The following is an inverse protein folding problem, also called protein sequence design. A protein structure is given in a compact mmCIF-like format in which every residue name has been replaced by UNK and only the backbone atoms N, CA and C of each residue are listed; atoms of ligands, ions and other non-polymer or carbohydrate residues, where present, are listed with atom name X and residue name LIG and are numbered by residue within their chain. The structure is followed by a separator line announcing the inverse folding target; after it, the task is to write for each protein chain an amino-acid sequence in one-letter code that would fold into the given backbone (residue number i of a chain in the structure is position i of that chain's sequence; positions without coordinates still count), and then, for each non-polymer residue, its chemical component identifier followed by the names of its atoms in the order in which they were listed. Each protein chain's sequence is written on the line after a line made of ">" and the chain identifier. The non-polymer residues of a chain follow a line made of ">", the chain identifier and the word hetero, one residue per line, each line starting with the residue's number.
data_IF_108077669928
#
_entry.id   IF_108077669928
#
_cell.length_a   1.000
_cell.length_b   1.000
_cell.length_c   1.000
_cell.angle_alpha   90.00
_cell.angle_beta   90.00
_cell.angle_gamma   90.00
#
_symmetry.space_group_name_H-M   'P 1'
#
loop_
_entity.id
_entity.type
_entity.pdbx_description
1 polymer ?
#
# COMPACT_ATOMS: atom_id res chain seq x y z
N UNK A 1 -96.97 38.27 1.94
CA UNK A 1 -96.04 39.03 2.91
C UNK A 1 -95.77 38.40 4.23
N UNK A 2 -93.92 37.18 4.17
CA UNK A 2 -92.86 37.81 4.41
C UNK A 2 -92.74 39.10 5.59
N UNK A 3 -91.55 37.97 6.50
CA UNK A 3 -90.39 38.76 6.77
C UNK A 3 -89.99 39.71 7.68
N UNK A 4 -89.33 39.62 8.59
CA UNK A 4 -87.86 38.49 8.80
C UNK A 4 -87.59 38.75 9.73
N UNK A 5 -87.07 37.67 10.76
CA UNK A 5 -86.26 37.32 11.90
C UNK A 5 -86.38 36.00 11.54
N UNK A 6 -85.35 35.16 10.90
CA UNK A 6 -85.14 34.01 10.97
C UNK A 6 -84.02 33.97 10.20
N UNK A 7 -82.79 35.61 9.26
CA UNK A 7 -81.42 35.23 9.58
C UNK A 7 -80.24 35.64 10.06
N UNK A 8 -80.44 35.98 11.51
CA UNK A 8 -79.53 37.03 11.94
C UNK A 8 -78.71 35.66 13.44
N UNK A 9 -79.95 34.58 13.00
CA UNK A 9 -79.44 33.61 14.18
C UNK A 9 -78.33 32.32 13.33
N UNK A 10 -78.84 32.12 12.22
CA UNK A 10 -77.96 31.10 11.39
C UNK A 10 -76.79 31.43 10.71
N UNK A 11 -76.52 32.79 10.90
CA UNK A 11 -75.01 33.04 10.40
C UNK A 11 -74.02 33.16 11.44
N UNK A 12 -74.50 33.34 12.99
CA UNK A 12 -73.55 33.16 14.14
C UNK A 12 -73.30 31.86 13.96
N UNK A 13 -73.96 30.68 13.54
CA UNK A 13 -74.15 29.31 14.56
C UNK A 13 -72.68 28.68 12.85
N UNK A 14 -72.60 29.53 12.11
CA UNK A 14 -72.05 28.62 10.95
C UNK A 14 -70.27 29.64 11.03
N UNK A 15 -70.88 30.65 11.45
CA UNK A 15 -69.18 31.40 12.15
C UNK A 15 -68.36 30.75 13.08
N UNK A 16 -68.94 30.41 13.88
CA UNK A 16 -68.43 29.17 15.42
C UNK A 16 -68.29 27.78 14.67
N UNK A 17 -69.04 26.83 14.13
CA UNK A 17 -68.17 25.59 13.00
C UNK A 17 -67.11 26.23 12.04
N UNK A 18 -66.76 27.39 11.47
CA UNK A 18 -65.66 27.37 10.77
C UNK A 18 -64.36 28.27 11.60
N UNK A 19 -64.51 28.65 12.86
CA UNK A 19 -63.34 29.19 13.35
C UNK A 19 -63.19 28.11 14.19
N UNK A 20 -63.88 26.77 14.59
CA UNK A 20 -63.46 25.51 15.40
C UNK A 20 -62.62 24.97 14.78
N UNK A 21 -61.78 25.01 13.49
CA UNK A 21 -61.39 24.06 12.66
C UNK A 21 -60.04 24.31 12.50
N UNK A 22 -59.84 25.41 12.95
CA UNK A 22 -58.25 25.89 12.35
C UNK A 22 -57.43 25.73 13.46
N UNK A 23 -57.10 25.45 14.69
CA UNK A 23 -56.30 25.07 15.66
C UNK A 23 -56.35 23.74 16.14
N UNK A 24 -56.38 22.92 15.25
CA UNK A 24 -55.43 21.58 14.97
C UNK A 24 -54.22 21.84 14.64
N UNK A 25 -53.50 22.54 15.37
CA UNK A 25 -51.96 22.22 15.28
C UNK A 25 -51.50 20.95 15.16
N UNK A 26 -52.05 19.95 14.24
CA UNK A 26 -51.62 18.63 14.54
C UNK A 26 -49.77 18.72 14.05
N UNK A 27 -48.99 17.97 14.90
CA UNK A 27 -47.82 17.62 15.20
C UNK A 27 -47.52 16.85 13.74
N UNK A 28 -48.25 16.96 12.47
CA UNK A 28 -47.66 16.35 11.95
C UNK A 28 -45.72 17.08 11.90
N UNK A 29 -45.34 15.74 12.84
CA UNK A 29 -43.85 15.87 12.65
C UNK A 29 -43.44 15.78 11.34
N UNK A 30 -42.49 16.77 11.07
CA UNK A 30 -42.48 16.84 9.20
C UNK A 30 -41.20 15.59 9.40
N UNK A 31 -41.66 14.83 9.02
CA UNK A 31 -40.48 13.95 8.86
C UNK A 31 -39.24 14.55 8.85
N UNK A 32 -38.01 14.52 9.40
CA UNK A 32 -36.83 15.22 8.99
C UNK A 32 -36.62 14.52 7.53
N UNK A 33 -36.63 15.34 6.81
CA UNK A 33 -36.34 14.69 5.09
C UNK A 33 -34.80 14.33 5.58
N UNK A 34 -34.56 12.98 5.97
CA UNK A 34 -33.01 12.44 5.95
C UNK A 34 -32.65 12.89 5.05
N UNK A 35 -31.63 13.61 5.09
CA UNK A 35 -30.63 13.97 3.94
C UNK A 35 -29.97 12.83 3.46
N UNK A 36 -30.67 11.85 2.70
CA UNK A 36 -29.78 10.68 2.27
C UNK A 36 -28.86 11.17 1.09
N UNK A 37 -27.42 11.97 2.02
CA UNK A 37 -26.36 12.10 1.51
C UNK A 37 -25.96 10.88 0.80
N UNK A 38 -25.83 10.63 -0.34
CA UNK A 38 -25.39 9.66 -1.30
C UNK A 38 -23.89 9.72 -1.70
N UNK A 39 -22.65 8.98 -0.80
CA UNK A 39 -21.79 9.30 -0.94
C UNK A 39 -20.89 8.22 -2.39
N UNK A 40 -19.83 8.87 -3.35
CA UNK A 40 -19.69 8.55 -4.41
C UNK A 40 -18.37 7.95 -4.16
N UNK A 41 -17.44 6.70 -4.50
CA UNK A 41 -16.68 6.47 -4.09
C UNK A 41 -16.35 5.20 -5.52
N UNK A 42 -14.84 4.91 -5.70
CA UNK A 42 -14.16 4.14 -7.17
C UNK A 42 -13.85 3.02 -6.02
N UNK A 43 -15.01 1.95 -6.85
CA UNK A 43 -14.26 0.59 -6.55
C UNK A 43 -14.23 -0.54 -7.50
N UNK A 44 -13.27 -1.58 -7.62
CA UNK A 44 -13.49 -2.85 -8.32
C UNK A 44 -14.86 -3.63 -8.24
N UNK A 45 -15.51 -3.64 -6.64
CA UNK A 45 -16.50 -4.26 -6.51
C UNK A 45 -17.09 -3.24 -5.44
N UNK A 46 -18.61 -3.11 -6.17
CA UNK A 46 -20.13 -1.77 -5.19
C UNK A 46 -20.38 -3.53 -4.36
N UNK A 47 -20.55 -2.78 -3.55
CA UNK A 47 -21.24 -3.76 -2.17
C UNK A 47 -22.54 -3.43 -2.05
N UNK A 48 -23.09 -4.55 -1.55
CA UNK A 48 -25.24 -4.55 -1.80
C UNK A 48 -25.34 -4.07 -0.17
N UNK A 49 -24.98 -4.72 0.50
CA UNK A 49 -24.77 -4.46 2.32
C UNK A 49 -24.26 -3.52 3.10
N UNK A 50 -24.53 -2.50 3.49
CA UNK A 50 -23.82 -1.84 4.32
C UNK A 50 -23.87 -1.63 5.83
N UNK A 51 -22.99 -1.34 6.73
CA UNK A 51 -23.12 -0.47 8.41
C UNK A 51 -21.84 0.57 8.32
N UNK A 52 -22.57 1.14 9.69
CA UNK A 52 -21.22 2.03 10.27
C UNK A 52 -20.80 1.31 11.35
N UNK A 53 -19.24 1.82 11.43
CA UNK A 53 -18.78 1.26 12.83
C UNK A 53 -19.26 1.10 14.00
N UNK A 54 -20.33 2.96 13.89
CA UNK A 54 -21.36 3.42 15.40
C UNK A 54 -22.16 2.36 15.47
N UNK A 55 -22.96 1.50 14.85
CA UNK A 55 -24.05 0.56 14.74
C UNK A 55 -23.57 -0.43 15.46
N UNK A 56 -22.00 -1.13 15.18
CA UNK A 56 -21.55 -2.30 16.60
C UNK A 56 -21.04 -1.37 17.54
N UNK A 57 -21.56 -0.19 17.92
CA UNK A 57 -20.92 0.46 19.66
C UNK A 57 -19.57 1.51 19.11
N UNK A 58 -18.71 1.20 18.12
CA UNK A 58 -17.80 2.12 17.89
C UNK A 58 -18.10 3.55 18.39
N UNK A 59 -16.67 4.26 19.24
CA UNK A 59 -16.89 5.56 19.80
C UNK A 59 -15.43 6.37 19.36
N UNK A 60 -15.46 7.12 18.50
CA UNK A 60 -14.60 7.47 17.54
C UNK A 60 -13.93 8.97 18.68
N UNK A 61 -13.54 8.49 19.73
CA UNK A 61 -12.64 9.43 21.01
C UNK A 61 -11.93 9.79 20.99
N UNK A 62 -10.99 8.92 20.05
CA UNK A 62 -9.36 8.69 20.75
C UNK A 62 -8.51 7.94 21.49
N UNK A 63 -10.14 7.62 22.79
CA UNK A 63 -9.51 6.91 23.56
C UNK A 63 -10.18 5.53 24.11
N UNK A 64 -11.23 5.30 23.50
CA UNK A 64 -12.25 3.92 23.72
C UNK A 64 -11.37 2.94 22.54
N UNK A 65 -11.19 1.69 23.11
CA UNK A 65 -10.78 0.38 22.71
C UNK A 65 -11.97 0.28 21.51
N UNK A 66 -12.12 0.34 20.04
CA UNK A 66 -12.67 -0.29 18.86
C UNK A 66 -12.40 -1.39 18.65
N UNK A 67 -11.76 -2.02 18.79
CA UNK A 67 -11.58 -3.26 18.50
C UNK A 67 -12.34 -4.15 18.77
N UNK A 68 -13.41 -4.48 20.02
CA UNK A 68 -14.22 -5.30 19.29
C UNK A 68 -15.51 -4.78 18.59
N UNK A 69 -15.44 -3.69 18.60
CA UNK A 69 -16.81 -3.01 17.47
C UNK A 69 -16.29 -3.71 16.16
N UNK A 70 -15.10 -3.34 15.92
CA UNK A 70 -14.55 -3.74 14.53
C UNK A 70 -14.56 -5.28 14.34
N UNK A 71 -14.72 -6.22 14.81
CA UNK A 71 -14.17 -7.27 15.10
C UNK A 71 -16.10 -7.86 15.18
N UNK A 72 -16.70 -7.17 16.06
CA UNK A 72 -18.25 -7.78 15.84
C UNK A 72 -18.73 -6.85 14.54
N UNK A 73 -18.52 -5.94 14.22
CA UNK A 73 -19.07 -5.34 12.65
C UNK A 73 -18.98 -6.25 11.33
N UNK A 74 -17.42 -6.85 11.31
CA UNK A 74 -16.90 -7.17 10.34
C UNK A 74 -17.36 -8.94 10.21
N UNK A 75 -18.03 -9.87 11.51
CA UNK A 75 -18.57 -11.13 11.93
C UNK A 75 -19.84 -10.98 11.44
N UNK A 76 -20.52 -9.50 11.37
CA UNK A 76 -21.84 -9.59 11.00
C UNK A 76 -22.02 -9.15 9.48
N UNK A 77 -21.23 -8.38 8.86
CA UNK A 77 -21.06 -8.30 7.61
C UNK A 77 -20.43 -9.21 6.56
N UNK A 78 -19.99 -10.20 7.15
CA UNK A 78 -19.48 -11.49 6.02
C UNK A 78 -20.67 -12.63 6.12
N UNK A 79 -21.80 -12.04 6.73
CA UNK A 79 -23.34 -12.94 6.23
C UNK A 79 -23.51 -12.80 5.04
N UNK A 80 -23.23 -11.37 4.44
CA UNK A 80 -23.80 -11.37 3.25
C UNK A 80 -22.49 -11.43 1.61
N UNK A 81 -21.60 -12.07 2.00
CA UNK A 81 -20.66 -12.67 1.30
C UNK A 81 -21.41 -13.44 0.19
N UNK A 82 -22.35 -13.82 -0.05
CA UNK A 82 -22.87 -14.35 -1.00
C UNK A 82 -24.06 -13.45 -1.78
N UNK A 83 -24.05 -12.47 -1.19
CA UNK A 83 -25.41 -11.41 -1.13
C UNK A 83 -24.68 -10.22 -1.74
N UNK A 84 -23.70 -9.92 -2.68
CA UNK A 84 -22.80 -9.00 -3.15
C UNK A 84 -22.65 -8.48 -2.29
N UNK A 85 -22.11 -8.83 -1.12
CA UNK A 85 -20.59 -8.70 -0.24
C UNK A 85 -21.38 -7.51 0.54
N UNK A 86 -20.73 -6.79 1.31
CA UNK A 86 -20.73 -5.75 2.65
C UNK A 86 -19.80 -4.51 2.42
N UNK A 87 -20.16 -3.44 3.22
CA UNK A 87 -19.42 -2.26 3.20
C UNK A 87 -19.50 -2.25 4.79
N UNK A 88 -18.21 -1.56 5.37
CA UNK A 88 -18.05 -1.59 6.60
C UNK A 88 -16.84 0.46 6.77
N UNK A 89 -18.52 1.46 7.25
CA UNK A 89 -18.03 2.44 7.28
C UNK A 89 -17.30 3.19 8.08
N UNK A 90 -16.31 4.06 8.59
CA UNK A 90 -15.89 4.73 9.53
C UNK A 90 -16.63 6.08 9.47
N UNK A 91 -16.84 6.33 10.36
CA UNK A 91 -17.13 8.22 10.10
C UNK A 91 -15.92 9.30 10.58
N UNK A 92 -15.90 10.20 10.56
CA UNK A 92 -15.17 11.13 10.72
C UNK A 92 -14.93 11.30 12.67
N UNK A 93 -13.31 11.27 12.85
CA UNK A 93 -13.29 10.93 14.50
C UNK A 93 -11.89 10.25 14.24
N UNK A 94 -11.97 10.22 16.18
CA UNK A 94 -10.50 9.08 16.17
C UNK A 94 -10.57 7.88 16.97
N UNK A 95 -10.79 7.05 15.63
CA UNK A 95 -11.10 5.37 16.15
C UNK A 95 -9.67 4.68 16.71
N UNK A 96 -9.50 4.39 18.39
CA UNK A 96 -8.58 3.64 18.44
C UNK A 96 -8.92 2.26 18.60
N UNK A 97 -8.04 1.52 17.95
CA UNK A 97 -8.22 -0.05 17.86
C UNK A 97 -6.88 -1.07 17.88
N UNK A 98 -7.10 -1.91 18.28
CA UNK A 98 -6.00 -3.23 18.06
C UNK A 98 -6.18 -4.18 17.10
N UNK A 99 -5.57 -5.10 16.54
CA UNK A 99 -5.78 -5.51 15.08
C UNK A 99 -7.31 -6.25 14.58
N UNK A 100 -7.76 -6.47 14.02
CA UNK A 100 -8.64 -6.79 13.45
C UNK A 100 -8.54 -7.78 11.99
N UNK A 101 -9.40 -8.63 11.57
CA UNK A 101 -9.30 -9.31 10.33
C UNK A 101 -10.57 -9.06 9.16
N UNK A 102 -10.10 -8.58 7.93
CA UNK A 102 -11.20 -8.44 6.74
C UNK A 102 -11.53 -9.84 6.48
N UNK A 103 -12.62 -9.46 6.02
CA UNK A 103 -13.53 -10.80 5.48
C UNK A 103 -13.21 -10.71 3.75
N UNK A 104 -13.62 -11.70 2.86
CA UNK A 104 -13.75 -11.74 1.41
C UNK A 104 -14.76 -10.67 1.09
N UNK A 105 -15.35 -10.40 -0.24
CA UNK A 105 -16.27 -9.60 -0.76
C UNK A 105 -17.01 -8.65 0.24
N UNK A 106 -15.51 -7.77 0.83
CA UNK A 106 -15.55 -6.70 1.93
C UNK A 106 -15.29 -5.07 1.26
N UNK A 107 -16.00 -4.30 2.04
CA UNK A 107 -15.09 -3.07 1.56
C UNK A 107 -14.94 -2.52 2.80
N UNK A 108 -13.88 -1.81 3.32
CA UNK A 108 -13.44 -0.70 4.92
C UNK A 108 -13.79 0.19 4.27
N UNK A 109 -14.19 1.09 4.44
CA UNK A 109 -14.52 2.26 4.35
C UNK A 109 -14.21 3.50 5.14
N UNK A 110 -13.41 4.24 4.62
CA UNK A 110 -12.83 5.31 5.65
C UNK A 110 -13.25 7.08 5.55
N UNK A 111 -13.68 7.61 6.37
CA UNK A 111 -14.43 8.71 5.58
C UNK A 111 -13.62 10.09 5.80
N UNK A 112 -13.99 10.95 5.08
CA UNK A 112 -12.98 11.97 5.62
C UNK A 112 -12.85 12.41 6.88
N UNK A 113 -11.48 12.68 7.47
CA UNK A 113 -11.56 12.97 8.56
C UNK A 113 -11.59 12.01 9.40
N UNK A 114 -12.05 11.00 8.90
CA UNK A 114 -11.50 9.47 10.04
C UNK A 114 -10.21 8.80 10.37
N UNK A 115 -10.03 8.93 11.33
CA UNK A 115 -8.29 8.42 11.81
C UNK A 115 -8.44 7.21 12.33
N UNK A 116 -7.92 5.62 11.87
CA UNK A 116 -7.53 5.01 12.33
C UNK A 116 -6.46 4.77 13.33
N UNK A 117 -6.25 4.84 14.68
CA UNK A 117 -4.87 4.83 15.84
C UNK A 117 -5.02 3.31 16.33
N UNK A 118 -3.57 2.84 16.11
CA UNK A 118 -3.31 1.42 16.43
C UNK A 118 -2.89 2.07 18.09
N UNK A 119 -3.75 1.04 18.29
CA UNK A 119 -3.14 0.37 19.95
C UNK A 119 -1.80 0.53 20.20
N UNK A 120 -1.56 1.21 21.61
CA UNK A 120 -0.56 0.80 21.84
C UNK A 120 -0.36 0.01 23.14
N UNK A 121 -1.59 -0.63 23.80
CA UNK A 121 -1.36 -2.13 24.52
C UNK A 121 -1.17 -2.98 23.70
N UNK A 122 -0.25 -3.52 23.97
CA UNK A 122 0.89 -4.45 23.33
C UNK A 122 -0.30 -6.01 23.39
N UNK A 123 -0.86 -6.07 24.26
CA UNK A 123 -1.97 -7.36 24.36
C UNK A 123 -2.93 -7.72 23.28
N UNK A 124 -3.39 -6.34 22.59
CA UNK A 124 -4.20 -5.84 21.60
C UNK A 124 -3.54 -6.01 20.14
N UNK A 125 -2.63 -7.08 20.27
CA UNK A 125 -1.29 -7.43 19.16
C UNK A 125 -1.27 -8.70 19.34
N UNK A 126 -2.00 -9.64 19.23
CA UNK A 126 -1.82 -11.23 18.39
C UNK A 126 -0.56 -11.59 17.69
N UNK A 127 -0.07 -12.28 18.86
CA UNK A 127 1.21 -13.44 17.79
C UNK A 127 1.03 -14.37 17.17
N UNK A 128 1.59 -14.40 16.14
CA UNK A 128 1.26 -15.45 15.17
C UNK A 128 2.07 -15.72 14.13
N UNK A 129 2.51 -16.74 13.93
CA UNK A 129 3.94 -17.43 13.63
C UNK A 129 4.44 -16.50 11.81
N UNK A 130 5.94 -16.64 11.71
CA UNK A 130 6.27 -15.80 10.46
C UNK A 130 6.00 -15.81 9.78
N UNK A 131 6.17 -15.37 8.28
CA UNK A 131 5.63 -15.82 7.07
C UNK A 131 6.67 -17.16 7.05
N UNK A 132 5.66 -18.04 6.29
CA UNK A 132 6.54 -19.22 5.98
C UNK A 132 7.32 -19.22 4.75
N UNK A 133 7.75 -18.18 4.27
CA UNK A 133 8.84 -18.08 3.77
C UNK A 133 9.73 -17.36 3.97
N UNK A 134 10.13 -17.02 4.82
CA UNK A 134 10.64 -15.93 6.10
C UNK A 134 11.76 -16.77 7.05
N UNK A 135 11.22 -17.90 7.02
CA UNK A 135 11.46 -19.00 8.38
C UNK A 135 11.15 -18.34 9.52
N UNK A 136 11.88 -17.25 9.73
CA UNK A 136 11.74 -16.70 11.36
C UNK A 136 10.89 -15.09 10.83
N UNK A 137 10.76 -14.71 12.53
CA UNK A 137 10.54 -13.44 12.47
C UNK A 137 11.85 -12.40 12.31
N UNK A 138 11.14 -11.41 11.10
CA UNK A 138 12.19 -10.13 10.52
C UNK A 138 13.27 -9.19 11.86
N UNK A 139 12.48 -9.04 13.25
CA UNK A 139 13.27 -7.68 13.81
C UNK A 139 13.59 -9.00 14.75
N UNK A 140 13.04 -10.31 15.36
CA UNK A 140 13.60 -10.83 16.47
C UNK A 140 13.40 -13.28 15.87
N UNK A 141 14.28 -13.54 16.56
CA UNK A 141 13.94 -15.03 15.79
C UNK A 141 12.06 -15.42 16.95
N UNK A 142 11.85 -16.17 16.10
CA UNK A 142 9.96 -16.37 17.29
C UNK A 142 9.44 -15.46 16.17
N UNK A 143 7.57 -15.76 16.50
CA UNK A 143 6.69 -15.32 15.67
C UNK A 143 6.72 -13.62 16.03
N UNK A 144 5.43 -13.09 15.03
CA UNK A 144 5.26 -11.63 15.00
C UNK A 144 4.12 -11.29 15.21
N UNK A 145 3.90 -9.59 15.78
CA UNK A 145 2.68 -9.37 15.92
C UNK A 145 1.79 -9.14 14.79
N UNK A 146 0.41 -9.22 14.98
CA UNK A 146 -0.46 -9.09 13.71
C UNK A 146 -0.77 -7.95 13.10
N UNK A 147 -0.55 -7.78 11.96
CA UNK A 147 -1.07 -6.36 11.62
C UNK A 147 -2.19 -5.51 12.16
N UNK A 148 -1.90 -4.38 12.34
CA UNK A 148 -3.40 -3.57 12.61
C UNK A 148 -4.33 -4.25 11.58
N UNK A 149 -4.51 -3.92 9.92
CA UNK A 149 -5.57 -4.33 9.33
C UNK A 149 -5.08 -5.63 8.70
N UNK A 150 -5.47 -7.05 8.90
CA UNK A 150 -5.01 -8.19 8.60
C UNK A 150 -6.24 -8.85 7.45
N UNK A 151 -5.71 -10.02 6.61
CA UNK A 151 -6.48 -10.35 5.92
C UNK A 151 -5.43 -11.58 5.41
N UNK A 152 -6.23 -12.69 5.47
CA UNK A 152 -5.25 -14.44 4.78
C UNK A 152 -6.55 -14.98 4.15
N UNK A 153 -6.79 -15.22 2.98
CA UNK A 153 -7.55 -16.20 1.95
C UNK A 153 -8.57 -15.50 1.59
N UNK A 154 -8.96 -14.36 1.22
CA UNK A 154 -9.56 -13.65 0.86
C UNK A 154 -9.86 -13.18 -0.36
N UNK A 155 -10.51 -13.03 -0.83
CA UNK A 155 -11.23 -12.81 -2.84
C UNK A 155 -12.10 -11.29 -2.42
N UNK A 156 -11.89 -10.34 -3.49
CA UNK A 156 -12.77 -9.03 -3.57
C UNK A 156 -12.44 -7.81 -2.44
N UNK A 157 -11.62 -7.50 -2.40
CA UNK A 157 -11.33 -7.01 -1.02
C UNK A 157 -10.72 -5.89 -1.02
N UNK A 158 -11.79 -4.47 -0.82
CA UNK A 158 -11.45 -3.52 -0.73
C UNK A 158 -11.44 -2.41 0.23
N UNK A 159 -10.06 -1.48 0.93
CA UNK A 159 -9.70 -0.75 1.21
C UNK A 159 -9.18 0.40 1.26
N UNK A 160 -10.36 1.47 1.33
CA UNK A 160 -10.65 2.58 0.56
C UNK A 160 -11.30 4.00 1.62
N UNK A 161 -11.51 4.94 1.04
CA UNK A 161 -11.67 5.89 1.39
C UNK A 161 -11.82 7.13 1.03
N UNK A 162 -12.22 8.87 1.59
CA UNK A 162 -11.53 10.04 1.05
C UNK A 162 -10.83 10.70 2.48
N UNK A 163 -9.52 10.04 1.40
CA UNK A 163 -8.45 10.51 2.25
C UNK A 163 -8.67 10.01 3.94
N UNK A 164 -9.31 9.39 4.00
CA UNK A 164 -8.95 8.67 5.99
C UNK A 164 -7.64 8.07 6.03
N UNK A 165 -7.74 8.49 7.48
CA UNK A 165 -5.86 7.69 8.22
C UNK A 165 -5.70 6.62 8.70
N UNK A 166 -4.53 5.80 8.50
CA UNK A 166 -4.45 4.87 9.55
C UNK A 166 -3.17 5.27 9.81
N UNK A 167 -3.25 5.46 11.20
CA UNK A 167 -1.63 5.89 12.13
C UNK A 167 -1.12 5.14 13.28
N UNK A 168 -0.41 4.43 12.93
CA UNK A 168 0.21 3.60 13.35
C UNK A 168 1.26 3.50 14.50
N UNK A 169 1.30 4.71 14.96
CA UNK A 169 1.77 5.13 16.41
C UNK A 169 3.01 4.71 16.48
N UNK A 170 3.93 4.42 15.64
CA UNK A 170 4.81 3.80 15.86
C UNK A 170 6.06 4.02 16.31
N UNK A 171 6.13 5.66 17.13
CA UNK A 171 6.89 5.58 17.83
C UNK A 171 7.81 5.04 18.98
N UNK A 172 6.68 4.10 19.56
CA UNK A 172 7.29 3.24 20.53
C UNK A 172 7.36 1.79 19.98
N UNK A 173 7.55 1.37 19.14
CA UNK A 173 7.74 0.21 18.27
C UNK A 173 9.43 0.79 18.24
N UNK A 174 9.71 1.45 17.23
CA UNK A 174 11.10 2.73 16.70
C UNK A 174 11.80 2.45 17.89
N UNK A 175 11.45 2.64 19.08
CA UNK A 175 12.49 2.76 20.46
C UNK A 175 11.96 1.73 21.13
N UNK A 176 11.88 0.70 20.70
CA UNK A 176 11.89 -0.97 21.20
C UNK A 176 13.20 -1.18 20.32
N UNK A 177 12.68 -1.36 19.00
CA UNK A 177 13.82 -1.77 17.80
C UNK A 177 15.31 -1.09 17.91
N UNK A 178 15.03 0.29 18.73
CA UNK A 178 16.67 0.59 18.42
C UNK A 178 17.18 0.25 20.12
N UNK A 179 16.48 0.23 21.12
CA UNK A 179 17.02 -0.48 22.09
C UNK A 179 17.14 -1.66 21.89
N UNK A 180 16.37 -2.66 21.25
CA UNK A 180 17.14 -4.05 21.45
C UNK A 180 15.95 -4.99 22.22
N UNK A 181 14.91 -4.26 22.30
CA UNK A 181 13.64 -4.66 23.59
C UNK A 181 12.18 -5.22 22.81
N UNK A 182 12.39 -5.44 21.38
CA UNK A 182 11.09 -6.08 20.90
C UNK A 182 11.42 -8.05 21.07
N UNK A 183 10.38 -8.43 21.78
CA UNK A 183 10.00 -9.83 22.09
C UNK A 183 10.25 -10.66 20.82
N UNK A 184 8.91 -9.98 19.86
CA UNK A 184 8.62 -10.70 18.33
C UNK A 184 8.78 -9.18 17.09
N UNK A 185 8.55 -9.97 16.16
CA UNK A 185 8.69 -8.78 14.88
C UNK A 185 7.33 -7.70 15.32
N UNK A 186 7.99 -6.68 14.50
CA UNK A 186 6.63 -5.43 14.79
C UNK A 186 5.76 -5.96 13.79
N UNK A 187 4.58 -5.26 14.21
CA UNK A 187 3.40 -5.14 13.44
C UNK A 187 3.42 -4.43 12.09
N UNK A 188 2.84 -4.57 10.66
CA UNK A 188 2.03 -3.82 9.99
C UNK A 188 1.54 -3.26 10.07
N UNK A 189 0.62 -1.85 9.25
CA UNK A 189 -0.03 -1.15 9.14
C UNK A 189 -1.35 -2.40 8.51
N UNK A 190 -1.22 -2.62 7.38
CA UNK A 190 -1.91 -3.03 6.30
C UNK A 190 -1.34 -4.93 5.68
N UNK A 191 -1.45 -5.94 6.06
CA UNK A 191 -0.83 -6.90 5.34
C UNK A 191 -2.13 -7.99 5.12
N UNK A 192 -2.27 -8.26 3.87
CA UNK A 192 -3.37 -9.16 3.39
C UNK A 192 -2.60 -10.67 2.46
N UNK A 193 -2.63 -11.43 2.96
CA UNK A 193 -1.86 -12.63 2.45
C UNK A 193 -2.76 -13.63 1.59
N UNK A 194 -2.42 -14.63 0.86
CA UNK A 194 -2.77 -15.56 0.12
C UNK A 194 -4.52 -15.39 -0.39
N UNK A 195 -4.26 -14.01 -1.02
CA UNK A 195 -5.59 -13.59 -1.54
C UNK A 195 -5.89 -13.11 -2.97
N UNK A 196 -7.09 -12.59 -3.55
CA UNK A 196 -7.31 -12.43 -4.73
C UNK A 196 -8.13 -11.36 -4.90
N UNK A 197 -7.80 -10.16 -6.30
CA UNK A 197 -8.88 -8.93 -6.59
C UNK A 197 -8.59 -7.60 -5.15
N UNK A 198 -7.57 -7.91 -4.87
CA UNK A 198 -7.14 -6.61 -4.11
C UNK A 198 -7.33 -4.96 -4.51
N UNK A 199 -7.98 -4.22 -3.62
CA UNK A 199 -7.91 -3.04 -4.11
C UNK A 199 -7.07 -2.27 -2.50
N UNK A 200 -6.46 -1.09 -2.64
CA UNK A 200 -5.61 -0.47 -1.65
C UNK A 200 -5.84 1.12 -2.37
N UNK A 201 -7.09 2.27 -1.65
CA UNK A 201 -6.88 3.32 -2.42
C UNK A 201 -7.18 4.50 -1.69
N UNK A 202 -7.29 5.88 -1.89
CA UNK A 202 -7.03 6.85 -1.41
C UNK A 202 -7.51 7.16 -0.17
N UNK A 203 -6.08 7.01 0.37
CA UNK A 203 -5.97 6.49 1.98
C UNK A 203 -4.75 7.13 2.07
N UNK A 204 -4.43 8.01 3.58
CA UNK A 204 -2.76 8.39 3.84
C UNK A 204 -2.82 7.14 5.62
N UNK A 205 -1.65 6.65 5.12
CA UNK A 205 -1.00 5.50 5.97
C UNK A 205 0.01 6.04 6.80
N UNK A 206 0.43 6.74 8.21
CA UNK A 206 0.83 7.49 9.08
C UNK A 206 1.66 6.76 9.70
N UNK A 207 2.85 7.08 10.48
CA UNK A 207 3.89 6.33 11.56
C UNK A 207 4.02 4.60 11.45
N UNK A 208 3.73 4.18 9.97
CA UNK A 208 4.22 2.50 10.97
C UNK A 208 4.63 1.77 11.67
N UNK A 209 4.64 1.16 12.64
CA UNK A 209 5.34 0.40 13.48
C UNK A 209 6.81 0.02 12.26
N UNK A 210 6.43 -0.63 11.40
CA UNK A 210 7.65 -1.32 10.69
C UNK A 210 7.10 -0.88 8.95
N UNK A 211 6.77 -1.86 8.34
CA UNK A 211 6.20 -1.95 6.60
C UNK A 211 4.66 -1.83 6.55
N UNK A 212 4.58 -0.44 5.83
CA UNK A 212 2.78 0.18 5.76
C UNK A 212 2.05 -0.99 4.94
N UNK A 213 2.77 -0.86 3.54
CA UNK A 213 1.24 -2.08 2.92
C UNK A 213 2.01 -2.91 2.50
N UNK A 214 1.15 -4.05 2.68
CA UNK A 214 2.29 -5.59 2.78
C UNK A 214 1.16 -6.60 2.05
N UNK A 215 0.96 -6.69 0.75
CA UNK A 215 0.18 -7.54 -0.25
C UNK A 215 1.28 -8.79 -0.17
N UNK A 216 1.15 -10.14 0.62
CA UNK A 216 1.69 -10.94 0.28
C UNK A 216 0.74 -12.57 -0.38
N UNK A 217 1.52 -13.31 -1.08
CA UNK A 217 1.10 -14.21 -1.48
C UNK A 217 0.22 -13.82 -2.48
N UNK A 218 -0.15 -13.05 -3.04
CA UNK A 218 -1.73 -12.77 -3.28
C UNK A 218 -1.33 -11.95 -4.82
N UNK A 219 -2.77 -11.78 -5.60
CA UNK A 219 -2.80 -11.67 -6.77
C UNK A 219 -3.65 -10.49 -7.09
N UNK A 220 -3.90 -9.93 -8.06
CA UNK A 220 -4.73 -8.95 -9.18
C UNK A 220 -4.83 -8.02 -7.79
N UNK A 221 -3.85 -7.28 -8.08
CA UNK A 221 -3.57 -5.86 -6.75
C UNK A 221 -3.89 -4.94 -7.22
N UNK A 222 -4.24 -4.07 -7.08
CA UNK A 222 -4.11 -2.11 -7.06
C UNK A 222 -4.09 -1.61 -6.28
N UNK A 223 -2.94 -0.36 -5.91
CA UNK A 223 -2.63 0.33 -4.81
C UNK A 223 -2.55 1.75 -5.63
N UNK A 224 -3.68 2.15 -5.31
CA UNK A 224 -3.49 3.98 -6.19
C UNK A 224 -4.31 4.93 -5.16
N UNK A 225 -3.92 6.13 -5.43
CA UNK A 225 -3.93 7.52 -4.87
C UNK A 225 -3.77 7.38 -3.24
N UNK A 226 -2.45 6.81 -2.66
CA UNK A 226 -2.57 6.62 -1.03
C UNK A 226 -1.20 7.29 -1.39
N UNK A 227 -1.25 8.24 0.60
CA UNK A 227 -0.17 9.04 0.69
C UNK A 227 0.42 8.00 2.12
N UNK A 228 1.71 7.88 2.37
CA UNK A 228 2.63 7.42 2.74
C UNK A 228 3.73 7.88 3.64
N UNK A 229 3.60 8.16 5.01
CA UNK A 229 3.90 9.29 5.75
C UNK A 229 4.17 8.84 7.13
N UNK A 230 6.27 8.40 7.33
CA UNK A 230 6.69 7.93 8.15
C UNK A 230 8.07 8.75 7.94
N UNK A 231 8.88 9.49 9.35
CA UNK A 231 9.97 10.10 9.53
C UNK A 231 10.80 9.57 9.12
N UNK A 232 12.02 9.90 8.51
CA UNK A 232 12.81 9.69 7.66
C UNK A 232 13.93 9.17 8.01
N UNK A 233 13.81 8.75 9.53
CA UNK A 233 14.70 8.08 10.78
C UNK A 233 14.01 7.31 11.25
N UNK A 234 12.60 6.75 10.93
CA UNK A 234 12.01 5.57 11.84
C UNK A 234 12.53 4.37 11.11
N UNK A 235 12.89 3.12 11.67
CA UNK A 235 13.42 1.87 10.78
C UNK A 235 12.75 1.07 10.64
N UNK A 236 12.72 0.58 9.52
CA UNK A 236 12.34 -0.73 8.59
C UNK A 236 10.97 -0.18 8.39
N UNK A 237 10.02 1.39 8.02
CA UNK A 237 9.15 1.95 7.50
C UNK A 237 9.15 1.24 5.81
N UNK A 238 9.45 0.40 5.48
CA UNK A 238 9.18 0.63 3.86
C UNK A 238 7.78 0.95 3.45
N UNK A 239 7.46 1.42 2.65
CA UNK A 239 6.43 1.98 2.19
C UNK A 239 5.04 1.04 1.20
N UNK A 240 5.22 0.40 0.37
CA UNK A 240 4.70 -0.75 -0.16
C UNK A 240 5.63 -1.70 -1.27
N UNK A 241 4.77 -2.91 -0.75
CA UNK A 241 6.01 -4.33 0.27
C UNK A 241 5.19 -5.50 -1.06
N UNK A 242 5.32 -5.49 -2.34
CA UNK A 242 4.35 -6.68 -3.36
C UNK A 242 5.43 -7.74 -2.51
N UNK A 243 4.95 -8.72 -2.06
CA UNK A 243 5.48 -9.93 -1.27
C UNK A 243 4.65 -11.18 -1.76
N UNK A 244 5.86 -11.70 -3.50
CA UNK A 244 5.61 -12.74 -3.70
C UNK A 244 3.78 -12.82 -4.44
N UNK A 245 3.80 -11.47 -5.12
CA UNK A 245 2.31 -11.06 -5.65
C UNK A 245 2.56 -11.12 -7.24
N UNK A 246 1.32 -11.30 -7.30
CA UNK A 246 1.31 -11.62 -9.15
C UNK A 246 0.16 -10.66 -9.76
N UNK A 247 0.69 -9.61 -10.80
CA UNK A 247 -0.59 -8.79 -11.40
C UNK A 247 -0.62 -7.59 -10.37
N UNK A 248 0.29 -7.31 -10.36
CA UNK A 248 0.39 -5.72 -9.46
C UNK A 248 0.12 -4.01 -9.55
N UNK A 249 -0.16 -3.52 -9.79
CA UNK A 249 -0.82 -2.50 -10.33
C UNK A 249 -0.37 -1.22 -8.99
N UNK A 250 0.40 -0.18 -9.11
CA UNK A 250 1.16 0.65 -7.73
C UNK A 250 0.72 2.29 -8.64
N UNK A 251 0.17 3.13 -8.51
CA UNK A 251 0.17 4.54 -8.90
C UNK A 251 -0.15 5.60 -8.56
N UNK A 252 -0.08 6.87 -8.82
CA UNK A 252 -0.64 8.01 -8.26
C UNK A 252 -0.88 7.91 -6.52
N UNK A 253 0.92 7.29 -5.84
CA UNK A 253 0.91 6.92 -4.48
C UNK A 253 2.47 8.44 -4.29
N UNK A 254 2.15 8.79 -3.04
CA UNK A 254 3.56 9.62 -2.61
C UNK A 254 3.82 9.03 -1.47
N UNK A 255 5.29 8.90 -1.04
CA UNK A 255 5.53 8.03 -0.07
C UNK A 255 6.80 8.71 0.86
N UNK A 256 6.85 8.95 1.75
CA UNK A 256 7.66 9.29 2.46
C UNK A 256 8.03 8.65 4.00
N UNK A 257 9.64 7.97 3.43
CA UNK A 257 9.44 6.46 4.15
C UNK A 257 11.22 6.62 4.81
N UNK A 258 11.34 6.14 5.80
CA UNK A 258 12.48 6.16 6.44
C UNK A 258 13.43 4.15 5.85
N UNK A 259 13.16 3.72 4.99
CA UNK A 259 13.54 2.64 4.01
C UNK A 259 13.14 3.08 3.03
N UNK A 260 13.09 1.73 1.99
CA UNK A 260 12.91 1.46 1.02
C UNK A 260 11.28 1.80 0.76
N UNK A 261 11.20 2.72 -0.55
CA UNK A 261 9.79 2.94 -0.84
C UNK A 261 8.40 2.30 -1.30
N UNK A 262 9.54 1.10 -2.48
CA UNK A 262 8.39 0.10 -2.87
C UNK A 262 9.48 -0.65 -2.97
N UNK A 263 9.58 -1.69 -2.36
CA UNK A 263 10.51 -2.72 -2.18
C UNK A 263 9.76 -4.49 -2.89
N UNK A 264 9.75 -4.76 -4.17
CA UNK A 264 9.81 -5.77 -4.94
C UNK A 264 10.26 -7.32 -4.13
N UNK A 265 9.22 -8.52 -3.66
CA UNK A 265 9.63 -9.22 -2.70
C UNK A 265 8.93 -10.22 -3.17
N UNK A 266 8.94 -11.41 -1.86
CA UNK A 266 7.97 -12.47 -1.61
C UNK A 266 8.57 -13.36 -0.35
N UNK A 267 9.95 -13.11 0.56
CA UNK A 267 10.43 -14.61 1.16
C UNK A 267 11.73 -13.91 1.15
N UNK A 268 12.64 -15.77 2.03
CA UNK A 268 14.31 -15.63 2.18
C UNK A 268 14.31 -16.87 1.81
N UNK A 269 15.89 -16.51 1.19
CA UNK A 269 17.01 -18.21 0.84
C UNK A 269 15.50 -19.84 0.64
N UNK A 270 16.29 -20.36 1.18
CA UNK A 270 15.75 -21.86 0.89
C UNK A 270 14.12 -21.62 1.70
N UNK A 271 13.77 -20.82 2.38
CA UNK A 271 12.32 -20.36 3.11
C UNK A 271 11.71 -20.27 1.64
N UNK A 272 12.18 -19.66 1.20
CA UNK A 272 11.80 -19.05 -0.18
C UNK A 272 11.55 -19.72 -0.73
N UNK A 273 12.88 -20.17 -1.99
CA UNK A 273 12.79 -21.58 -2.36
C UNK A 273 11.63 -22.47 -2.25
N UNK A 274 11.19 -22.95 -1.38
CA UNK A 274 10.82 -24.31 -0.61
C UNK A 274 9.26 -23.89 -1.14
N UNK A 275 9.09 -22.33 -0.31
CA UNK A 275 7.80 -22.12 -0.58
C UNK A 275 7.41 -21.55 -1.92
N UNK A 276 8.49 -21.30 -2.67
CA UNK A 276 8.28 -20.18 -4.14
C UNK A 276 8.06 -19.11 -4.19
N UNK A 277 9.24 -18.23 -3.34
CA UNK A 277 9.64 -17.21 -2.96
C UNK A 277 10.86 -16.65 -2.58
N UNK A 278 11.51 -15.86 -2.16
CA UNK A 278 12.11 -13.94 -2.73
C UNK A 278 13.03 -14.05 -3.54
N UNK A 279 13.59 -13.72 -4.62
CA UNK A 279 14.44 -13.42 -6.17
C UNK A 279 15.00 -15.20 -5.98
N UNK A 280 15.44 -15.80 -4.73
CA UNK A 280 15.28 -17.23 -4.16
C UNK A 280 14.09 -18.03 -5.07
N UNK A 281 12.82 -17.61 -5.08
CA UNK A 281 11.76 -17.90 -5.84
C UNK A 281 11.43 -17.30 -6.97
N UNK A 282 12.32 -15.90 -7.03
CA UNK A 282 12.15 -15.36 -8.38
C UNK A 282 11.33 -13.92 -8.49
N UNK A 283 12.09 -13.02 -9.53
CA UNK A 283 11.43 -11.69 -9.80
C UNK A 283 11.54 -11.74 -11.07
N UNK A 284 10.23 -11.37 -11.59
CA UNK A 284 10.32 -10.95 -13.06
C UNK A 284 8.85 -10.07 -13.69
N UNK A 285 8.86 -9.82 -14.82
CA UNK A 285 8.23 -9.08 -15.67
C UNK A 285 7.98 -7.35 -14.63
N UNK A 286 8.99 -7.05 -14.25
CA UNK A 286 8.69 -5.50 -13.26
C UNK A 286 8.97 -4.32 -13.78
N UNK A 287 7.90 -3.68 -14.23
CA UNK A 287 7.81 -2.29 -15.22
C UNK A 287 8.23 -1.02 -14.37
N UNK A 288 8.44 -0.23 -14.24
CA UNK A 288 8.48 1.03 -13.75
C UNK A 288 8.63 2.10 -14.04
N UNK A 289 7.98 3.21 -14.64
CA UNK A 289 8.00 4.03 -15.16
C UNK A 289 7.24 5.44 -14.42
N UNK A 290 7.44 6.52 -15.06
CA UNK A 290 7.67 7.93 -14.73
C UNK A 290 7.06 7.89 -13.24
N UNK A 291 8.51 7.88 -12.58
CA UNK A 291 8.97 8.12 -11.34
C UNK A 291 9.67 9.32 -11.10
N UNK A 292 9.43 10.22 -9.73
CA UNK A 292 9.86 10.89 -9.41
C UNK A 292 10.61 10.67 -7.75
N UNK A 293 11.69 10.22 -7.36
CA UNK A 293 12.30 10.27 -6.66
C UNK A 293 13.40 11.63 -6.12
N UNK A 294 13.23 11.80 -4.57
CA UNK A 294 13.65 12.63 -4.18
C UNK A 294 14.25 12.47 -2.88
N UNK A 295 15.67 12.96 -2.43
CA UNK A 295 16.96 12.67 -1.01
C UNK A 295 16.41 11.34 -0.44
N UNK A 296 16.57 10.15 -1.87
CA UNK A 296 16.91 8.71 -1.85
C UNK A 296 18.18 8.75 -1.70
N UNK A 297 18.79 7.21 -0.78
CA UNK A 297 19.96 6.67 -0.84
C UNK A 297 20.43 6.37 -2.63
N UNK A 298 19.14 5.59 -3.18
CA UNK A 298 19.11 5.06 -4.78
C UNK A 298 18.21 5.46 -5.21
N UNK A 299 18.37 5.35 -6.69
CA UNK A 299 16.79 5.43 -7.51
C UNK A 299 16.63 4.07 -8.05
N UNK A 300 17.40 3.19 -8.30
CA UNK A 300 16.70 1.83 -8.46
C UNK A 300 18.05 0.60 -7.70
N UNK A 301 17.12 -0.05 -7.09
CA UNK A 301 18.32 -1.18 -6.36
C UNK A 301 18.30 -2.22 -6.38
N UNK A 302 18.97 -3.11 -6.74
CA UNK A 302 19.19 -4.60 -6.59
C UNK A 302 19.94 -4.83 -5.63
N UNK A 303 19.54 -6.10 -4.60
CA UNK A 303 19.75 -6.80 -3.46
C UNK A 303 20.14 -7.87 -3.62
N UNK A 304 21.37 -8.84 -3.69
CA UNK A 304 21.17 -10.34 -3.53
C UNK A 304 22.51 -10.87 -3.21
N UNK A 305 23.22 -12.49 -2.80
CA UNK A 305 23.81 -12.39 -2.13
C UNK A 305 24.00 -13.85 -2.39
N UNK A 306 25.37 -14.75 -2.62
CA UNK A 306 25.86 -15.70 -2.74
C UNK A 306 25.04 -16.69 -1.31
N UNK A 307 23.89 -17.78 -1.31
CA UNK A 307 23.09 -18.12 -0.50
C UNK A 307 21.71 -18.37 -1.46
N UNK A 308 21.25 -17.21 -1.58
CA UNK A 308 19.95 -16.97 -1.85
C UNK A 308 18.88 -17.86 -3.08
N UNK A 309 20.00 -18.18 -4.35
CA UNK A 309 19.63 -18.57 -5.65
C UNK A 309 18.40 -17.68 -5.85
N UNK A 310 17.78 -18.44 -6.84
CA UNK A 310 16.94 -18.30 -7.52
C UNK A 310 17.10 -16.66 -8.51
N UNK A 311 16.27 -16.05 -9.37
CA UNK A 311 16.70 -15.14 -10.44
C UNK A 311 15.71 -13.99 -9.92
N UNK A 312 16.83 -12.51 -10.22
CA UNK A 312 15.62 -11.55 -10.77
C UNK A 312 16.13 -11.04 -12.28
N UNK A 313 14.79 -10.45 -13.06
CA UNK A 313 15.23 -11.16 -14.28
C UNK A 313 13.83 -9.90 -15.24
N UNK A 314 14.30 -9.36 -16.45
CA UNK A 314 13.00 -8.74 -16.66
C UNK A 314 12.45 -7.61 -16.23
N UNK A 315 13.55 -6.35 -15.97
CA UNK A 315 13.51 -5.77 -14.98
C UNK A 315 13.55 -4.43 -16.02
N UNK A 316 12.50 -3.58 -16.14
CA UNK A 316 12.14 -2.62 -17.10
C UNK A 316 11.84 -1.41 -15.98
N UNK A 317 12.71 -0.06 -16.66
CA UNK A 317 12.80 1.71 -16.49
C UNK A 317 12.53 2.25 -17.05
N UNK A 318 11.86 3.22 -16.76
CA UNK A 318 12.02 4.82 -18.10
C UNK A 318 11.28 5.45 -17.44
N UNK A 319 11.58 6.82 -18.03
CA UNK A 319 11.53 7.47 -17.88
C UNK A 319 11.19 8.57 -15.75
N UNK A 320 12.69 8.46 -15.61
CA UNK A 320 12.88 8.49 -13.79
C UNK A 320 13.43 9.94 -13.54
N UNK A 321 12.59 10.83 -12.89
CA UNK A 321 13.47 11.75 -12.88
C UNK A 321 14.07 12.32 -11.15
N UNK A 322 15.19 12.20 -10.96
CA UNK A 322 16.20 11.65 -9.74
C UNK A 322 16.78 13.09 -8.95
N UNK A 323 16.51 13.27 -7.99
CA UNK A 323 16.46 14.93 -7.50
C UNK A 323 17.43 14.67 -5.64
N UNK A 324 18.68 14.83 -6.21
CA UNK A 324 19.43 14.44 -4.50
C UNK A 324 19.68 12.85 -4.04
N UNK A 325 20.58 12.30 -4.50
CA UNK A 325 20.89 10.81 -4.08
C UNK A 325 21.99 10.34 -4.30
N UNK A 326 22.38 9.27 -3.52
CA UNK A 326 24.00 8.49 -3.60
C UNK A 326 24.41 7.85 -4.30
N UNK A 327 23.40 6.81 -5.07
CA UNK A 327 23.50 6.13 -5.93
C UNK A 327 21.93 6.13 -7.10
N UNK A 328 22.51 6.51 -8.88
CA UNK A 328 21.25 6.41 -9.29
C UNK A 328 20.92 5.24 -9.38
N UNK A 329 22.11 4.19 -10.08
CA UNK A 329 21.76 2.58 -10.27
C UNK A 329 22.38 2.46 -9.23
N UNK A 330 22.36 1.10 -8.26
CA UNK A 330 22.76 0.47 -7.30
C UNK A 330 22.56 -1.23 -7.48
N UNK A 331 23.44 -2.14 -7.56
CA UNK A 331 23.68 -3.00 -7.32
C UNK A 331 24.26 -4.09 -6.69
N UNK A 332 23.95 -5.16 -5.93
CA UNK A 332 25.14 -5.73 -4.87
C UNK A 332 25.11 -7.70 -5.03
N UNK A 333 25.87 -8.17 -5.36
CA UNK A 333 25.59 -9.41 -4.64
C UNK A 333 26.61 -9.79 -3.63
N UNK A 334 26.64 -9.02 -2.65
CA UNK A 334 27.14 -9.50 -1.56
C UNK A 334 26.27 -8.88 -0.08
N UNK A 335 25.27 -8.82 -0.57
CA UNK A 335 24.28 -8.75 0.78
C UNK A 335 24.08 -9.74 1.63
N UNK A 336 24.84 -9.81 2.53
CA UNK A 336 25.36 -11.27 3.37
C UNK A 336 24.49 -10.67 4.55
N UNK A 337 23.14 -10.83 4.12
CA UNK A 337 21.73 -11.21 5.40
C UNK A 337 21.66 -12.32 5.06
N UNK A 338 21.37 -13.43 5.90
CA UNK A 338 20.39 -14.99 6.00
C UNK A 338 19.70 -14.97 6.93
N UNK A 339 18.85 -15.73 6.35
CA UNK A 339 17.93 -16.35 7.02
C UNK A 339 18.22 -16.98 8.48
N UNK A 340 18.82 -17.69 8.32
CA UNK A 340 20.09 -18.77 9.35
C UNK A 340 21.05 -19.13 8.69
N UNK A 341 21.87 -20.44 9.33
CA UNK A 341 22.66 -21.18 8.69
C UNK A 341 22.53 -22.53 8.23
N UNK A 342 21.20 -22.64 7.32
CA UNK A 342 21.15 -23.62 6.80
C UNK A 342 20.72 -23.49 5.41
N UNK A 343 20.94 -22.21 4.98
CA UNK A 343 20.50 -21.76 3.36
C UNK A 343 21.80 -22.56 2.79
N UNK A 344 21.78 -22.98 1.68
CA UNK A 344 22.93 -23.40 0.59
C UNK A 344 23.81 -22.56 0.24
N UNK A 345 25.30 -22.37 0.65
CA UNK A 345 26.29 -21.53 0.99
C UNK A 345 26.83 -21.34 -1.14
N UNK A 346 26.00 -22.48 -1.89
CA UNK A 346 26.14 -22.06 -3.11
C UNK A 346 25.66 -22.27 -4.04
N UNK A 347 24.13 -20.86 -3.84
CA UNK A 347 23.22 -20.95 -4.13
C UNK A 347 23.30 -19.69 -5.11
N UNK A 348 23.41 -19.97 -6.28
CA UNK A 348 23.88 -18.27 -6.86
C UNK A 348 22.47 -17.86 -7.67
N UNK A 349 22.06 -16.51 -7.60
CA UNK A 349 20.78 -15.93 -8.03
C UNK A 349 21.54 -15.54 -9.51
N UNK A 350 20.52 -15.83 -10.31
CA UNK A 350 20.49 -15.53 -11.47
C UNK A 350 20.39 -13.62 -12.00
N UNK A 351 20.89 -12.82 -11.84
CA UNK A 351 20.50 -11.61 -12.35
C UNK A 351 20.79 -10.88 -13.76
N UNK A 352 19.64 -10.81 -14.26
CA UNK A 352 19.55 -10.86 -15.87
C UNK A 352 18.68 -10.15 -16.50
N UNK A 353 19.04 -9.08 -17.91
CA UNK A 353 17.82 -8.39 -18.75
C UNK A 353 17.43 -7.16 -18.04
N UNK A 354 18.43 -6.17 -17.27
CA UNK A 354 17.99 -4.94 -16.27
C UNK A 354 18.04 -3.77 -17.48
N UNK A 355 16.81 -3.36 -17.82
CA UNK A 355 17.01 -2.17 -18.69
C UNK A 355 16.91 -1.08 -17.74
N UNK A 356 17.30 -0.13 -17.99
CA UNK A 356 16.75 1.33 -17.68
C UNK A 356 16.99 2.44 -18.96
N UNK A 357 16.22 2.86 -19.29
CA UNK A 357 15.51 3.98 -20.43
C UNK A 357 14.98 5.35 -19.81
N UNK A 358 15.24 6.66 -20.22
CA UNK A 358 15.15 7.57 -20.03
C UNK A 358 14.76 8.33 -18.31
N UNK A 359 16.59 8.61 -18.73
CA UNK A 359 16.72 8.61 -16.91
C UNK A 359 17.22 10.20 -16.97
N UNK A 360 16.60 11.19 -15.76
CA UNK A 360 17.41 12.48 -15.54
C UNK A 360 17.76 12.43 -14.34
N UNK A 361 18.73 12.26 -13.42
CA UNK A 361 19.16 13.16 -11.96
C UNK A 361 20.39 13.96 -12.23
N UNK A 362 19.98 14.77 -11.13
CA UNK A 362 21.00 15.39 -10.45
C UNK A 362 20.99 15.31 -8.86
N UNK A 363 22.38 16.61 -8.79
CA UNK A 363 22.92 16.24 -7.66
C UNK A 363 23.23 15.00 -6.68
N UNK A 364 23.87 14.32 -7.89
CA UNK A 364 24.09 13.14 -7.13
C UNK A 364 25.50 12.81 -7.14
N UNK A 365 25.26 11.54 -5.65
CA UNK A 365 26.88 11.27 -5.19
C UNK A 365 27.76 10.48 -5.78
N UNK A 366 27.35 9.35 -6.65
CA UNK A 366 27.81 8.71 -7.59
C UNK A 366 26.50 7.81 -8.43
N UNK A 367 27.30 7.89 -10.21
CA UNK A 367 26.23 7.56 -11.25
C UNK A 367 25.72 6.04 -10.83
N UNK A 368 26.70 5.59 -10.84
CA UNK A 368 26.03 3.73 -9.94
C UNK A 368 27.39 2.91 -9.17
N UNK A 369 27.24 2.17 -8.75
CA UNK A 369 27.41 1.10 -8.08
C UNK A 369 27.27 0.08 -8.59
N UNK A 370 27.67 -1.16 -9.42
CA UNK A 370 27.36 -2.34 -9.88
C UNK A 370 28.18 -3.16 -9.67
N UNK A 371 28.22 -3.79 -8.57
CA UNK A 371 28.67 -5.59 -8.06
C UNK A 371 28.31 -6.65 -8.16
N UNK A 372 28.60 -7.28 -8.98
CA UNK A 372 27.91 -8.71 -8.61
C UNK A 372 28.73 -9.58 -8.21
N UNK A 373 28.80 -10.97 -8.50
CA UNK A 373 29.06 -12.30 -7.75
C UNK A 373 30.27 -12.47 -8.69
N UNK A 374 31.33 -12.59 -7.90
CA UNK A 374 32.96 -13.14 -8.23
C UNK A 374 32.75 -14.30 -9.14
N UNK A 375 32.41 -14.30 -10.48
CA UNK A 375 32.91 -15.61 -11.44
C UNK A 375 31.42 -16.08 -11.79
N UNK A 376 30.18 -14.93 -11.61
CA UNK A 376 28.92 -15.33 -11.83
C UNK A 376 28.47 -13.47 -12.22
N UNK A 377 28.57 -13.19 -13.12
CA UNK A 377 28.09 -11.70 -13.43
C UNK A 377 27.09 -11.19 -13.60
N UNK A 378 26.79 -10.37 -13.26
CA UNK A 378 25.08 -9.80 -13.58
C UNK A 378 24.76 -9.39 -14.89
N UNK A 379 24.37 -9.92 -16.06
CA UNK A 379 24.21 -9.88 -17.51
C UNK A 379 23.27 -9.10 -17.83
N UNK A 380 23.43 -8.90 -19.00
CA UNK A 380 22.10 -8.32 -19.88
C UNK A 380 21.39 -7.01 -19.31
N UNK A 381 22.75 -6.04 -18.86
CA UNK A 381 22.32 -5.08 -18.04
C UNK A 381 22.12 -3.66 -19.52
N UNK A 382 21.30 -3.29 -19.41
CA UNK A 382 20.75 -2.13 -20.48
C UNK A 382 20.50 -0.56 -20.05
N UNK A 383 21.45 0.54 -20.50
CA UNK A 383 21.54 1.92 -19.75
C UNK A 383 21.17 2.51 -20.67
N UNK A 384 20.16 2.99 -21.39
CA UNK A 384 20.13 3.89 -22.42
C UNK A 384 19.41 5.20 -21.91
N UNK A 385 20.05 6.35 -23.03
CA UNK A 385 19.46 8.07 -22.41
C UNK A 385 19.44 8.75 -21.19
N UNK A 386 20.20 8.51 -20.44
CA UNK A 386 20.63 8.97 -18.84
C UNK A 386 21.58 9.87 -18.39
N UNK A 387 21.50 10.64 -18.10
CA UNK A 387 21.97 11.93 -17.52
C UNK A 387 21.94 12.41 -16.05
N UNK A 388 23.21 12.62 -15.30
CA UNK A 388 23.27 12.12 -13.92
C UNK A 388 24.23 13.54 -13.52
N UNK A 389 23.69 14.93 -13.38
CA UNK A 389 24.26 15.81 -12.74
C UNK A 389 25.18 15.44 -11.61
N UNK A 390 26.27 15.48 -11.37
CA UNK A 390 26.86 15.16 -10.12
C UNK A 390 26.89 16.28 -9.08
N UNK A 391 27.12 15.67 -7.64
CA UNK A 391 26.86 16.83 -6.87
C UNK A 391 28.25 17.58 -6.73
N UNK A 392 28.63 18.91 -6.22
CA UNK A 392 29.74 18.99 -5.94
C UNK A 392 30.84 18.86 -5.30
N UNK A 393 30.04 17.92 -4.29
CA UNK A 393 31.27 16.90 -3.52
C UNK A 393 30.81 15.95 -3.55
N UNK A 394 30.63 14.88 -4.74
CA UNK A 394 30.33 14.15 -5.74
C UNK A 394 32.07 12.99 -5.68
N UNK A 395 31.64 11.30 -5.43
CA UNK A 395 32.68 10.41 -5.75
C UNK A 395 33.54 11.42 -7.16
N UNK A 396 35.10 11.02 -6.82
CA UNK A 396 35.99 10.95 -8.02
C UNK A 396 35.95 10.28 -8.94
N UNK A 397 35.32 9.15 -8.43
CA UNK A 397 35.22 7.79 -10.04
C UNK A 397 33.41 8.07 -9.62
N UNK A 398 32.97 7.94 -10.41
CA UNK A 398 31.06 8.37 -10.50
C UNK A 398 30.86 6.90 -11.09
N UNK A 399 31.75 5.83 -11.52
CA UNK A 399 31.33 4.43 -11.80
C UNK A 399 31.80 3.74 -11.25
N UNK A 400 31.19 2.77 -10.62
CA UNK A 400 31.88 0.84 -9.96
C UNK A 400 31.09 0.01 -10.63
N UNK A 401 32.08 -0.57 -10.69
CA UNK A 401 31.77 -1.89 -12.03
C UNK A 401 32.37 -2.97 -11.78
N UNK A 402 32.08 -4.47 -10.93
CA UNK A 402 32.27 -5.69 -11.01
C UNK A 402 32.11 -6.89 -11.35
N UNK A 403 32.31 -7.73 -11.96
CA UNK A 403 31.38 -9.25 -12.48
C UNK A 403 30.04 -8.50 -12.79
N UNK A 404 29.63 -7.54 -13.72
CA UNK A 404 28.85 -6.91 -14.61
C UNK A 404 29.08 -6.67 -15.89
N UNK A 405 28.08 -7.36 -16.92
CA UNK A 405 28.33 -7.07 -17.84
C UNK A 405 26.59 -6.87 -19.01
N UNK A 406 27.01 -6.07 -19.79
CA UNK A 406 26.24 -4.69 -20.33
C UNK A 406 26.58 -4.12 -21.91
N UNK A 407 25.43 -3.29 -21.82
CA UNK A 407 25.62 -2.34 -22.71
C UNK A 407 25.41 -1.09 -22.19
N UNK A 408 25.75 0.27 -22.90
CA UNK A 408 24.84 1.38 -22.20
C UNK A 408 25.17 1.99 -23.88
N UNK A 409 24.05 3.51 -24.04
CA UNK A 409 23.77 4.08 -25.09
C UNK A 409 23.41 5.77 -24.72
N UNK A 410 24.18 6.88 -24.81
CA UNK A 410 23.90 8.21 -24.82
C UNK A 410 24.06 7.97 -23.30
N UNK A 411 24.54 8.30 -22.58
CA UNK A 411 24.94 7.62 -21.13
C UNK A 411 26.19 8.79 -20.66
N UNK A 412 25.56 9.86 -19.37
CA UNK A 412 26.83 10.60 -18.90
C UNK A 412 26.67 11.03 -17.40
N UNK A 413 27.45 10.48 -16.85
CA UNK A 413 29.08 10.76 -17.42
C UNK A 413 29.40 9.49 -17.73
N UNK A 414 30.08 8.95 -18.65
CA UNK A 414 30.51 8.02 -19.30
C UNK A 414 30.56 6.51 -18.22
N UNK A 415 30.32 5.39 -18.45
CA UNK A 415 30.45 4.42 -17.81
C UNK A 415 31.28 3.54 -17.75
N UNK A 416 31.48 2.67 -17.04
CA UNK A 416 32.54 1.32 -16.71
C UNK A 416 32.90 0.91 -18.06
N UNK A 417 34.36 0.09 -18.53
CA UNK A 417 34.23 -0.92 -19.81
C UNK A 417 33.55 -1.73 -19.94
N UNK A 418 32.46 -2.70 -18.23
CA UNK A 418 31.86 -3.22 -18.44
C UNK A 418 30.34 -3.25 -19.30
N UNK A 419 30.19 -1.96 -19.87
CA UNK A 419 29.14 -1.59 -20.02
C UNK A 419 29.34 -0.79 -21.26
N UNK A 420 30.13 -0.99 -22.26
CA UNK A 420 30.42 -0.11 -23.60
C UNK A 420 29.11 0.63 -24.29
N UNK A 421 29.52 2.01 -24.75
CA UNK A 421 28.81 2.60 -25.30
C UNK A 421 28.70 2.32 -26.48
N UNK A 422 27.35 2.04 -27.56
CA UNK A 422 26.88 1.32 -28.68
C UNK A 422 26.63 3.04 -29.33
N UNK A 423 27.19 3.83 -28.98
CA UNK A 423 26.91 5.24 -29.41
C UNK A 423 25.54 5.78 -29.66
N UNK A 424 25.66 6.90 -30.13
CA UNK A 424 24.13 7.92 -30.29
C UNK A 424 22.96 7.19 -30.78
N UNK A 425 23.63 6.23 -31.97
CA UNK A 425 21.88 6.04 -32.75
C UNK A 425 21.66 4.93 -32.16
N UNK A 426 21.60 4.51 -31.12
CA UNK A 426 21.49 3.59 -30.31
C UNK A 426 20.44 4.16 -28.75
N UNK A 427 20.37 5.40 -29.06
CA UNK A 427 19.96 5.97 -27.70
C UNK A 427 18.55 5.30 -27.54
N UNK A 428 17.61 4.70 -27.65
CA UNK A 428 16.28 4.14 -27.78
C UNK A 428 16.27 2.64 -27.95
N UNK A 429 17.82 1.66 -27.75
CA UNK A 429 18.04 0.38 -27.56
C UNK A 429 17.54 -0.02 -26.73
N UNK A 430 17.43 0.33 -25.15
CA UNK A 430 17.15 -0.64 -24.03
C UNK A 430 15.74 -0.92 -24.08
N UNK A 431 14.78 -1.87 -24.08
CA UNK A 431 13.75 -2.28 -24.12
C UNK A 431 12.90 -1.51 -23.11
N UNK A 432 11.42 -1.39 -23.55
CA UNK A 432 10.48 -1.15 -22.49
C UNK A 432 9.40 -2.01 -22.96
N UNK A 433 8.75 -2.80 -21.78
CA UNK A 433 7.87 -3.36 -22.89
C UNK A 433 6.43 -2.29 -23.01
N UNK A 434 5.62 -2.60 -24.57
CA UNK A 434 4.33 -1.86 -25.06
C UNK A 434 2.74 -2.71 -24.81
N UNK A 435 3.15 -3.89 -24.53
CA UNK A 435 1.78 -4.53 -24.25
C UNK A 435 1.11 -4.27 -22.97
N UNK A 436 -0.38 -4.15 -22.69
CA UNK A 436 -0.37 -3.83 -21.73
C UNK A 436 -0.65 -5.28 -20.56
N UNK A 437 -0.57 -4.83 -19.15
CA UNK A 437 -0.65 -6.32 -18.43
C UNK A 437 -2.02 -6.29 -18.12
N UNK A 438 -2.85 -7.28 -17.80
CA UNK A 438 -3.95 -7.83 -17.67
C UNK A 438 -4.53 -7.16 -16.38
N UNK A 439 -3.70 -6.45 -15.40
CA UNK A 439 -4.21 -5.21 -14.15
C UNK A 439 -4.23 -4.16 -14.95
N UNK A 440 -3.66 -3.54 -15.56
CA UNK A 440 -4.35 -2.01 -16.30
C UNK A 440 -5.26 -2.32 -16.96
N UNK A 441 -5.94 -3.26 -16.87
CA UNK A 441 -7.76 -3.61 -17.38
C UNK A 441 -8.49 -3.50 -16.80
N UNK A 442 -8.10 -3.43 -15.70
CA UNK A 442 -9.29 -3.74 -14.76
C UNK A 442 -10.41 -2.18 -14.37
N UNK A 443 -11.44 -2.56 -14.34
CA UNK A 443 -12.35 -1.66 -14.64
C UNK A 443 -12.61 -1.31 -12.70
N UNK A 444 -12.58 -0.29 -12.56
CA UNK A 444 -12.75 0.55 -11.85
C UNK A 444 -14.37 1.42 -11.51
N UNK A 445 -15.29 0.83 -10.88
CA UNK A 445 -16.49 1.12 -10.88
C UNK A 445 -16.94 2.06 -9.88
N UNK A 446 -17.87 3.18 -10.66
CA UNK A 446 -18.68 3.94 -9.63
C UNK A 446 -19.70 3.39 -8.71
N UNK A 447 -18.99 3.37 -7.12
CA UNK A 447 -20.02 2.69 -6.21
C UNK A 447 -21.11 4.44 -5.22
N UNK A 448 -21.82 3.95 -4.88
CA UNK A 448 -22.67 4.84 -3.97
C UNK A 448 -22.94 4.36 -2.63
N UNK A 449 -22.48 4.85 -1.56
CA UNK A 449 -23.47 4.42 -0.12
C UNK A 449 -24.61 5.69 0.04
N UNK A 450 -25.37 4.67 0.64
CA UNK A 450 -26.50 6.26 1.00
C UNK A 450 -26.52 5.98 2.65
N UNK A 451 -25.99 7.54 3.12
CA UNK A 451 -25.74 7.60 4.55
C UNK A 451 -27.20 7.40 5.30
N UNK A 452 -27.82 6.85 6.26
CA UNK A 452 -29.03 6.95 6.99
C UNK A 452 -28.66 7.90 8.60
N UNK A 453 -28.83 9.34 8.45
CA UNK A 453 -28.77 10.11 9.29
C UNK A 453 -29.82 9.80 10.55
#
# INVERSE_FOLDING_TARGET
>A
MASNKSEVMKTIWVIVLLLGVVTLRGVECRKARRIQETLEYYAISCRAHSASITDFGGVGDGKTSNTKAFREAISQLSQYESDGGSQLFVPPGLWLTGSFNLTSHFTLYLAKDAVLLASQEISEWAVIEPLPSYGHGRDTAGGRYISLIFGTNLTDVVVTGENGTIDGQGALWWQQFHRKKLKYTRPYLIEIMHSDNIQISNLTFLNSPSWNVHPVYSSNIIIQGITILAPVTSPNTDGINPDSCTNTRIEDTYIVSGDDCIAVKSGWDEYGISYGSEMSGGIEDVRAEDITAINTESGVRIKTGVGRGGYVKDIFVKGMNLHTMKWVFWMTGNYGSHADTHYDPNALPVIQGINYRDIIAENVSMAARLEGISGDPFTGICISNATIGLAKKAKKVPWTCTDVEGVTSGVVPLPCGSLPDQGPEKVGMCAFPTENLSIENVEIKKCSYYRME
#
